data_IF_054911720508
#
_entry.id   IF_054911720508
#
_cell.length_a   1.000
_cell.length_b   1.000
_cell.length_c   1.000
_cell.angle_alpha   90.00
_cell.angle_beta   90.00
_cell.angle_gamma   90.00
#
_symmetry.space_group_name_H-M   'P 1'
#
loop_
_entity.id
_entity.type
_entity.pdbx_description
1 polymer ?
#
# COMPACT_ATOMS: atom_id res chain seq x y z
N UNK A 1 23.29 -26.55 13.12
CA UNK A 1 22.32 -24.97 13.27
C UNK A 1 21.54 -25.44 12.61
N UNK A 2 20.11 -24.96 12.72
CA UNK A 2 19.13 -25.29 11.54
C UNK A 2 18.96 -24.09 10.72
N UNK A 3 18.82 -24.53 9.21
CA UNK A 3 19.60 -23.24 8.10
C UNK A 3 18.20 -22.05 7.98
N UNK A 4 17.20 -22.31 8.80
CA UNK A 4 16.19 -21.28 9.34
C UNK A 4 17.05 -19.97 10.14
N UNK A 5 17.53 -20.65 11.11
CA UNK A 5 18.71 -19.70 12.18
C UNK A 5 19.32 -19.25 11.80
N UNK A 6 20.55 -19.42 10.52
CA UNK A 6 21.64 -19.04 9.70
C UNK A 6 20.90 -18.10 8.93
N UNK A 7 19.89 -18.04 8.43
CA UNK A 7 19.45 -17.34 7.37
C UNK A 7 18.88 -16.01 7.96
N UNK A 8 18.37 -15.92 9.24
CA UNK A 8 17.54 -15.02 9.85
C UNK A 8 18.86 -14.45 11.11
N UNK A 9 19.86 -14.66 11.61
CA UNK A 9 20.89 -14.31 11.59
C UNK A 9 21.70 -13.52 10.98
N UNK A 10 22.00 -14.06 9.80
CA UNK A 10 22.58 -13.30 8.43
C UNK A 10 21.90 -12.01 8.04
N UNK A 11 20.93 -12.49 8.21
CA UNK A 11 19.70 -11.17 7.40
C UNK A 11 20.12 -10.30 8.70
N UNK A 12 19.43 -10.48 9.95
CA UNK A 12 19.27 -9.19 11.06
C UNK A 12 21.34 -8.48 10.94
N UNK A 13 22.03 -9.56 11.20
CA UNK A 13 23.59 -8.49 10.93
C UNK A 13 23.46 -8.00 9.68
N UNK A 14 23.35 -8.74 8.61
CA UNK A 14 23.05 -7.65 7.03
C UNK A 14 22.44 -6.30 7.22
N UNK A 15 21.13 -6.19 7.87
CA UNK A 15 20.38 -5.02 8.08
C UNK A 15 20.51 -4.13 9.35
N UNK A 16 21.41 -4.83 10.50
CA UNK A 16 22.06 -4.18 11.34
C UNK A 16 23.68 -3.05 10.92
N UNK A 17 24.20 -3.85 9.59
CA UNK A 17 25.22 -3.22 9.58
C UNK A 17 25.46 -1.97 8.48
N UNK A 18 26.36 -0.85 8.58
CA UNK A 18 26.34 -0.22 7.56
C UNK A 18 27.04 1.15 7.68
N UNK A 19 27.13 1.66 6.71
CA UNK A 19 28.32 3.16 6.94
C UNK A 19 27.30 4.20 8.38
N UNK A 20 28.76 5.21 8.99
CA UNK A 20 28.20 6.30 9.05
C UNK A 20 27.09 6.96 9.35
N UNK A 21 26.56 7.18 7.98
CA UNK A 21 25.71 7.68 7.35
C UNK A 21 23.88 6.80 7.25
N UNK A 22 24.40 5.35 7.32
CA UNK A 22 23.51 4.68 7.78
C UNK A 22 22.87 4.91 9.10
N UNK A 23 23.76 4.30 10.16
CA UNK A 23 22.99 4.48 11.00
C UNK A 23 22.79 6.17 11.81
N UNK A 24 23.24 7.26 11.32
CA UNK A 24 22.13 8.34 11.45
C UNK A 24 21.07 8.27 10.96
N UNK A 25 20.94 7.65 9.42
CA UNK A 25 19.91 7.67 8.83
C UNK A 25 18.84 7.08 9.97
N UNK A 26 19.22 5.49 10.22
CA UNK A 26 18.55 4.77 11.24
C UNK A 26 17.79 5.82 12.44
N UNK A 27 18.90 6.22 13.19
CA UNK A 27 18.59 7.22 14.62
C UNK A 27 17.92 7.79 14.14
N UNK A 28 17.60 8.62 13.19
CA UNK A 28 16.87 9.83 12.34
C UNK A 28 15.40 9.54 12.42
N UNK A 29 15.04 7.76 11.89
CA UNK A 29 13.62 7.58 11.84
C UNK A 29 13.27 6.63 12.98
N UNK A 30 14.19 6.49 13.48
CA UNK A 30 13.72 5.57 15.29
C UNK A 30 13.25 7.20 15.93
N UNK A 31 14.05 8.35 16.21
CA UNK A 31 13.39 9.69 16.61
C UNK A 31 12.04 9.63 15.88
N UNK A 32 11.91 9.61 14.59
CA UNK A 32 10.60 9.78 14.17
C UNK A 32 9.41 8.87 14.82
N UNK A 33 9.50 7.70 14.47
CA UNK A 33 8.94 7.06 14.72
C UNK A 33 8.69 6.49 16.53
N UNK A 34 9.36 6.87 17.41
CA UNK A 34 9.21 7.20 18.81
C UNK A 34 8.37 8.67 19.01
N UNK A 35 8.07 9.72 18.10
CA UNK A 35 7.76 10.94 18.49
C UNK A 35 6.11 10.21 17.88
N UNK A 36 6.03 9.85 16.68
CA UNK A 36 5.02 8.87 16.60
C UNK A 36 4.17 8.15 17.71
N UNK A 37 4.79 7.32 18.34
CA UNK A 37 4.75 6.19 19.65
C UNK A 37 4.18 6.94 20.57
N UNK A 38 4.49 8.53 21.11
CA UNK A 38 4.61 9.33 21.84
C UNK A 38 3.43 10.13 21.61
N UNK A 39 2.90 10.85 20.21
CA UNK A 39 1.82 11.36 19.95
C UNK A 39 0.35 10.35 20.44
N UNK A 40 0.38 8.84 19.84
CA UNK A 40 0.02 7.77 19.77
C UNK A 40 -0.73 7.45 21.07
N UNK A 41 0.54 7.34 22.08
CA UNK A 41 0.30 7.58 23.37
C UNK A 41 -0.46 8.90 24.12
N UNK A 42 -0.88 9.85 23.92
CA UNK A 42 -1.40 11.10 23.53
C UNK A 42 -3.24 10.82 23.33
N UNK A 43 -3.36 10.17 22.16
CA UNK A 43 -4.65 9.71 21.46
C UNK A 43 -4.89 8.76 22.42
N UNK A 44 -4.36 7.79 22.88
CA UNK A 44 -4.91 6.23 23.35
C UNK A 44 -5.46 6.96 24.56
N UNK A 45 -4.89 8.07 25.61
CA UNK A 45 -5.26 8.57 27.04
C UNK A 45 -7.04 9.50 26.13
N UNK A 46 -6.79 10.30 25.28
CA UNK A 46 -7.16 11.12 25.32
C UNK A 46 -8.55 11.35 24.21
N UNK A 47 -8.50 10.46 23.77
CA UNK A 47 -9.40 9.89 22.42
C UNK A 47 -8.71 10.36 21.25
N UNK A 48 -9.67 9.91 19.90
CA UNK A 48 -9.62 10.36 18.60
C UNK A 48 -9.41 12.14 18.17
N UNK A 49 -10.11 12.85 19.36
CA UNK A 49 -10.37 14.20 19.38
C UNK A 49 -8.78 14.79 18.94
N UNK A 50 -8.07 14.51 19.70
CA UNK A 50 -6.95 14.94 19.19
C UNK A 50 -6.23 14.88 17.86
N UNK A 51 -6.74 14.39 17.33
CA UNK A 51 -6.56 14.21 15.62
C UNK A 51 -7.01 15.73 15.01
N UNK A 52 -7.67 16.10 15.60
CA UNK A 52 -8.88 17.31 15.27
C UNK A 52 -9.74 16.73 13.95
N UNK A 53 -10.13 15.16 14.04
CA UNK A 53 -11.09 15.06 13.24
C UNK A 53 -12.78 15.26 14.11
N UNK A 54 -13.65 15.06 13.47
CA UNK A 54 -15.10 15.81 14.49
C UNK A 54 -16.06 14.45 13.38
N UNK A 55 -17.53 14.87 14.23
CA UNK A 55 -18.78 13.74 13.73
C UNK A 55 -18.92 13.47 12.25
N UNK A 56 -18.51 14.97 11.87
CA UNK A 56 -18.84 15.07 10.54
C UNK A 56 -17.79 14.50 9.24
N UNK A 57 -16.54 15.10 9.90
CA UNK A 57 -15.25 14.39 9.44
C UNK A 57 -14.68 13.13 10.50
N UNK A 58 -15.20 11.89 10.32
CA UNK A 58 -14.69 11.07 10.84
C UNK A 58 -13.41 10.56 10.67
N UNK A 59 -12.95 10.68 9.07
CA UNK A 59 -11.85 9.97 8.55
C UNK A 59 -11.04 10.93 8.25
N UNK A 60 -10.16 10.91 8.66
CA UNK A 60 -8.84 12.27 8.22
C UNK A 60 -7.80 11.69 7.94
N UNK A 61 -6.19 11.93 8.23
CA UNK A 61 -4.95 11.69 7.95
C UNK A 61 -4.88 10.20 7.65
N UNK A 62 -5.39 9.61 8.66
CA UNK A 62 -5.12 8.01 9.34
C UNK A 62 -5.89 7.45 7.67
N UNK A 63 -6.91 7.58 7.45
CA UNK A 63 -7.67 6.58 6.59
C UNK A 63 -7.26 7.20 5.03
N UNK A 64 -6.64 7.98 4.96
CA UNK A 64 -6.31 8.90 3.77
C UNK A 64 -4.67 8.50 3.50
N UNK A 65 -3.61 8.58 4.55
CA UNK A 65 -2.76 7.82 4.16
C UNK A 65 -2.96 6.27 3.87
N UNK A 66 -3.73 5.56 4.82
CA UNK A 66 -4.11 3.95 4.54
C UNK A 66 -4.29 3.64 2.84
N UNK A 67 -5.31 4.57 2.70
CA UNK A 67 -5.64 4.51 0.65
C UNK A 67 -4.32 5.01 -0.22
N UNK A 68 -3.46 6.22 0.19
CA UNK A 68 -2.75 6.37 -0.53
C UNK A 68 -1.32 5.09 -0.01
N UNK A 69 -1.31 4.68 0.53
CA UNK A 69 -0.17 3.29 0.94
C UNK A 69 -1.16 2.19 0.79
N UNK A 70 -1.83 1.64 0.34
CA UNK A 70 -2.91 0.58 -0.43
C UNK A 70 -2.72 1.12 -2.00
N UNK A 71 -2.45 2.19 -2.27
CA UNK A 71 -1.94 2.85 -4.07
C UNK A 71 -0.52 2.17 -4.13
N UNK A 72 0.19 2.03 -3.14
CA UNK A 72 1.42 1.92 -2.89
C UNK A 72 2.25 0.56 -3.13
N UNK A 73 1.07 -0.20 -2.38
CA UNK A 73 1.26 -1.52 -2.45
C UNK A 73 1.28 -2.39 -3.63
N UNK A 74 0.21 -1.81 -4.62
CA UNK A 74 0.11 -2.14 -5.64
C UNK A 74 1.07 -1.73 -6.72
N UNK A 75 2.28 -1.32 -6.69
CA UNK A 75 3.17 -1.06 -7.42
C UNK A 75 4.46 -1.74 -7.84
N UNK A 76 4.65 -2.77 -7.10
CA UNK A 76 5.00 -3.92 -7.14
C UNK A 76 4.73 -4.89 -8.33
N UNK A 77 2.97 -5.12 -8.42
CA UNK A 77 2.74 -5.39 -9.60
C UNK A 77 3.18 -5.25 -10.85
N UNK A 78 3.16 -4.20 -10.98
CA UNK A 78 3.38 -2.97 -12.21
C UNK A 78 4.90 -3.58 -12.57
N UNK A 79 6.12 -4.02 -11.78
CA UNK A 79 7.37 -4.96 -11.86
C UNK A 79 6.67 -6.17 -12.17
N UNK A 80 6.17 -6.82 -11.42
CA UNK A 80 6.07 -8.50 -11.28
C UNK A 80 5.28 -8.75 -12.82
N UNK A 81 4.02 -8.03 -13.22
CA UNK A 81 3.37 -8.39 -14.12
C UNK A 81 4.29 -8.35 -16.06
N UNK A 82 4.95 -7.29 -16.51
CA UNK A 82 6.05 -8.02 -17.45
C UNK A 82 7.39 -8.51 -17.19
N UNK A 83 8.07 -8.65 -15.61
CA UNK A 83 9.10 -9.76 -15.24
C UNK A 83 8.30 -10.89 -15.54
N UNK A 84 7.34 -11.85 -15.11
CA UNK A 84 6.44 -13.06 -14.72
C UNK A 84 5.90 -13.08 -16.14
N UNK A 85 4.89 -12.49 -16.63
CA UNK A 85 4.10 -12.93 -17.53
C UNK A 85 4.49 -12.40 -19.13
N UNK A 86 5.39 -10.78 -19.06
CA UNK A 86 5.97 -10.70 -20.25
C UNK A 86 7.25 -11.26 -20.48
N UNK A 87 7.77 -12.16 -19.91
CA UNK A 87 9.69 -12.42 -19.69
C UNK A 87 10.53 -11.78 -19.35
N UNK A 88 10.16 -10.22 -19.35
CA UNK A 88 11.53 -9.06 -19.59
C UNK A 88 12.39 -9.78 -18.04
N UNK A 89 13.88 -9.82 -18.98
CA UNK A 89 14.65 -10.31 -17.76
C UNK A 89 14.88 -9.20 -17.06
N UNK A 90 15.35 -7.81 -17.50
CA UNK A 90 15.73 -6.88 -16.46
C UNK A 90 14.95 -6.13 -15.89
N UNK A 91 14.11 -6.71 -14.88
CA UNK A 91 12.96 -6.18 -13.73
C UNK A 91 13.02 -7.12 -12.59
N UNK A 92 14.08 -7.99 -12.39
CA UNK A 92 14.15 -8.92 -11.51
C UNK A 92 14.73 -8.10 -10.12
N UNK A 93 15.80 -7.16 -10.48
CA UNK A 93 16.37 -6.41 -9.61
C UNK A 93 15.25 -6.03 -8.70
N UNK A 94 14.59 -4.70 -9.61
CA UNK A 94 13.66 -4.22 -9.00
C UNK A 94 12.40 -4.55 -8.72
N UNK A 95 11.91 -6.07 -9.17
CA UNK A 95 10.78 -6.12 -8.82
C UNK A 95 10.84 -6.88 -7.02
N UNK A 96 12.30 -7.37 -6.26
CA UNK A 96 12.23 -7.16 -5.04
C UNK A 96 12.43 -6.52 -3.91
N UNK A 97 12.36 -4.90 -4.78
CA UNK A 97 12.45 -3.95 -3.52
C UNK A 97 11.17 -3.72 -3.70
N UNK A 98 10.10 -3.49 -5.23
CA UNK A 98 9.09 -3.65 -5.52
C UNK A 98 8.55 -4.34 -4.09
N UNK A 99 8.36 -5.52 -4.10
CA UNK A 99 7.73 -6.49 -3.09
C UNK A 99 8.26 -6.05 -1.79
N UNK A 100 9.45 -5.69 -1.73
CA UNK A 100 9.72 -4.94 -0.35
C UNK A 100 9.20 -3.84 0.44
N UNK A 101 8.73 -3.26 -0.69
CA UNK A 101 8.05 -1.27 -0.46
C UNK A 101 6.46 -2.35 -0.46
N UNK A 102 6.04 -2.95 -1.01
CA UNK A 102 4.40 -3.68 -1.16
C UNK A 102 4.31 -3.95 0.42
N UNK A 103 5.10 -4.65 0.94
CA UNK A 103 4.96 -5.44 2.35
C UNK A 103 5.26 -4.39 3.67
N UNK A 104 5.98 -3.36 3.21
CA UNK A 104 6.26 -1.99 4.40
C UNK A 104 5.08 -0.77 4.30
N UNK A 105 4.84 -1.08 3.05
CA UNK A 105 2.99 -0.20 2.92
C UNK A 105 1.98 -1.19 3.19
N UNK A 106 1.72 -2.15 3.23
CA UNK A 106 0.40 -3.37 3.60
C UNK A 106 0.74 -3.34 5.37
N UNK A 107 1.68 -3.24 5.70
CA UNK A 107 2.11 -3.23 7.12
C UNK A 107 1.71 -2.27 8.12
N UNK A 108 2.23 -0.81 7.06
CA UNK A 108 1.37 0.37 7.44
C UNK A 108 0.04 0.82 7.49
N UNK A 109 -0.65 0.45 6.36
CA UNK A 109 -1.65 0.08 5.90
C UNK A 109 -2.48 -0.46 7.38
N UNK A 110 -2.52 -1.73 7.75
CA UNK A 110 -3.06 -2.41 8.74
C UNK A 110 -2.23 -1.32 9.73
N UNK A 111 -1.35 -0.71 9.83
CA UNK A 111 -1.21 0.09 11.44
C UNK A 111 -1.86 1.23 11.48
N UNK A 112 -2.49 2.17 10.82
CA UNK A 112 -2.97 3.20 10.02
C UNK A 112 -4.57 2.82 10.46
N UNK A 113 -4.96 2.01 9.79
CA UNK A 113 -6.16 1.25 10.02
C UNK A 113 -6.59 0.87 11.98
N UNK A 114 -5.83 0.17 12.67
CA UNK A 114 -5.19 -0.25 13.79
C UNK A 114 -5.60 1.10 14.69
N UNK A 115 -4.61 2.40 14.49
CA UNK A 115 -4.26 3.54 15.44
C UNK A 115 -5.72 4.36 14.86
N UNK A 116 -6.49 4.38 13.70
CA UNK A 116 -7.97 5.05 13.82
C UNK A 116 -9.10 4.42 14.53
N UNK A 117 -8.82 3.39 14.88
CA UNK A 117 -9.98 2.87 16.00
C UNK A 117 -9.83 3.24 16.88
N UNK A 118 -11.18 4.01 17.81
CA UNK A 118 -11.22 4.51 19.37
C UNK A 118 -11.33 3.66 20.16
N UNK A 119 -11.45 2.19 19.87
CA UNK A 119 -10.58 1.36 20.75
C UNK A 119 -9.85 0.05 20.14
N UNK A 120 -8.45 0.51 19.82
CA UNK A 120 -7.68 -0.65 19.32
C UNK A 120 -7.60 -1.75 19.80
N UNK A 121 -7.38 -1.80 21.42
CA UNK A 121 -7.60 -3.03 21.83
C UNK A 121 -8.55 -4.01 21.54
N UNK A 122 -9.60 -3.59 20.78
CA UNK A 122 -10.85 -4.16 20.42
C UNK A 122 -10.32 -4.69 18.69
N UNK A 123 -9.15 -4.59 17.66
CA UNK A 123 -9.01 -4.53 16.81
C UNK A 123 -9.00 -6.76 16.81
N UNK A 124 -8.77 -7.19 17.34
CA UNK A 124 -9.09 -8.53 17.30
C UNK A 124 -10.35 -9.14 17.26
N UNK A 125 -11.40 -8.45 17.31
CA UNK A 125 -12.50 -9.06 17.06
C UNK A 125 -12.70 -8.86 15.18
N UNK A 126 -12.00 -8.10 14.84
CA UNK A 126 -11.32 -8.07 13.13
C UNK A 126 -10.97 -9.74 12.30
N UNK A 127 -10.52 -9.92 13.12
CA UNK A 127 -9.48 -11.39 13.37
C UNK A 127 -10.25 -12.97 12.74
N UNK A 128 -10.25 -13.00 11.47
CA UNK A 128 -11.37 -14.17 11.04
C UNK A 128 -11.30 -15.34 12.15
N UNK A 129 -12.56 -16.36 11.92
CA UNK A 129 -12.16 -17.29 13.19
C UNK A 129 -12.36 -16.94 14.62
N UNK A 130 -11.48 -16.12 15.00
CA UNK A 130 -11.56 -15.89 15.85
C UNK A 130 -12.50 -14.80 16.60
N UNK A 131 -12.70 -13.43 16.33
CA UNK A 131 -13.47 -12.81 16.27
C UNK A 131 -14.99 -12.59 16.01
N UNK A 132 -15.54 -11.43 16.44
CA UNK A 132 -17.08 -11.23 15.41
C UNK A 132 -16.66 -10.92 13.53
N UNK A 133 -16.42 -11.74 12.98
CA UNK A 133 -16.14 -11.35 11.99
C UNK A 133 -17.27 -10.87 10.92
N UNK A 134 -17.56 -9.63 10.75
CA UNK A 134 -19.21 -9.22 9.80
C UNK A 134 -19.09 -9.63 8.94
N UNK A 135 -18.09 -10.73 7.92
CA UNK A 135 -17.98 -11.04 6.75
C UNK A 135 -19.43 -11.85 6.22
N UNK A 136 -19.80 -11.85 5.18
CA UNK A 136 -19.59 -10.66 4.14
C UNK A 136 -20.23 -9.42 3.81
N UNK A 137 -20.88 -8.78 4.86
CA UNK A 137 -21.57 -7.76 5.07
C UNK A 137 -20.87 -6.77 5.29
N UNK A 138 -20.33 -6.61 5.96
CA UNK A 138 -19.26 -5.23 6.12
C UNK A 138 -17.65 -5.40 5.42
N UNK A 139 -17.99 -4.36 4.31
CA UNK A 139 -16.54 -3.91 3.64
C UNK A 139 -15.22 -3.81 4.09
N UNK A 140 -15.45 -3.40 5.43
CA UNK A 140 -14.11 -3.10 6.34
C UNK A 140 -13.64 -4.72 6.82
N UNK A 141 -14.54 -5.74 6.73
CA UNK A 141 -13.89 -6.96 7.02
C UNK A 141 -13.48 -7.96 5.67
N UNK A 142 -14.24 -7.15 4.40
CA UNK A 142 -13.33 -7.39 3.33
C UNK A 142 -12.08 -6.66 3.39
N UNK A 143 -12.13 -5.53 3.51
CA UNK A 143 -10.60 -4.90 3.40
C UNK A 143 -9.57 -6.00 4.01
N UNK A 144 -10.06 -6.08 5.53
CA UNK A 144 -9.28 -7.00 6.24
C UNK A 144 -8.96 -8.19 5.54
N UNK A 145 -9.79 -9.32 5.16
CA UNK A 145 -9.09 -9.85 4.31
C UNK A 145 -8.32 -9.53 3.44
N UNK A 146 -8.58 -9.02 2.49
CA UNK A 146 -7.71 -8.68 1.47
C UNK A 146 -5.95 -8.54 1.73
N UNK A 147 -5.92 -7.54 2.42
CA UNK A 147 -4.77 -6.73 3.46
C UNK A 147 -4.12 -7.69 3.78
N UNK A 148 -4.91 -8.41 4.61
CA UNK A 148 -3.59 -9.97 5.10
C UNK A 148 -3.45 -10.67 3.84
N UNK A 149 -4.74 -10.58 2.92
CA UNK A 149 -4.29 -12.34 1.84
C UNK A 149 -3.24 -11.63 1.21
N UNK A 150 -3.02 -10.03 0.66
CA UNK A 150 -2.47 -9.82 0.03
C UNK A 150 -0.56 -9.65 0.97
N UNK A 151 -0.66 -9.50 2.15
CA UNK A 151 0.49 -9.50 3.22
C UNK A 151 0.86 -10.90 2.96
N UNK A 152 0.20 -11.80 3.11
CA UNK A 152 0.63 -13.28 3.33
C UNK A 152 1.73 -13.36 1.83
N UNK A 153 0.98 -13.16 0.71
CA UNK A 153 1.11 -13.91 -0.89
C UNK A 153 3.28 -12.96 -0.57
N UNK A 154 3.02 -11.26 -0.86
CA UNK A 154 3.99 -10.53 -1.13
C UNK A 154 5.08 -10.90 0.14
N UNK A 155 4.37 -11.67 1.23
CA UNK A 155 5.89 -12.02 2.69
C UNK A 155 6.14 -13.49 1.99
N UNK A 156 5.25 -14.49 1.78
CA UNK A 156 5.99 -16.04 1.75
C UNK A 156 6.15 -16.39 0.12
N UNK A 157 6.23 -15.40 -0.97
CA UNK A 157 6.72 -15.80 -1.95
C UNK A 157 8.14 -15.01 -2.71
N UNK A 158 8.15 -13.64 -2.37
CA UNK A 158 9.71 -13.60 -2.39
C UNK A 158 10.64 -13.91 -0.98
N UNK A 159 9.76 -14.44 0.42
CA UNK A 159 11.23 -15.19 0.84
C UNK A 159 11.10 -16.32 0.91
N UNK A 160 10.49 -17.45 0.10
CA UNK A 160 10.26 -18.39 -0.77
C UNK A 160 11.63 -18.42 -1.76
N UNK A 161 11.55 -17.40 -2.67
CA UNK A 161 12.15 -16.98 -3.60
C UNK A 161 13.86 -16.78 -2.84
N UNK A 162 14.17 -15.85 -2.24
CA UNK A 162 15.39 -15.78 -1.14
C UNK A 162 15.92 -16.50 -0.59
N UNK A 163 15.60 -17.30 0.30
CA UNK A 163 15.38 -18.56 0.90
C UNK A 163 16.32 -19.59 -0.05
N UNK A 164 15.48 -19.51 -1.16
CA UNK A 164 16.23 -20.74 -1.96
C UNK A 164 17.66 -20.63 -2.37
N UNK A 165 17.75 -18.93 -3.05
CA UNK A 165 18.92 -18.20 -3.48
C UNK A 165 19.85 -18.01 -2.33
N UNK A 166 19.64 -18.00 -1.37
CA UNK A 166 20.44 -17.98 0.13
C UNK A 166 20.67 -20.06 0.65
N UNK A 167 20.30 -20.39 0.10
CA UNK A 167 20.54 -22.09 0.15
C UNK A 167 21.18 -22.47 -1.26
N UNK A 168 21.81 -21.39 -1.99
CA UNK A 168 22.21 -22.09 -3.66
C UNK A 168 21.77 -22.60 -4.38
N UNK A 169 20.21 -22.98 -4.05
CA UNK A 169 19.06 -23.38 -4.99
C UNK A 169 18.11 -23.06 -5.74
N UNK A 170 18.03 -23.17 -7.05
CA UNK A 170 17.27 -22.55 -8.38
C UNK A 170 15.78 -22.66 -7.69
N UNK A 171 14.94 -21.60 -7.25
CA UNK A 171 13.21 -21.59 -6.93
C UNK A 171 13.02 -22.29 -7.90
N UNK A 172 11.68 -23.50 -7.52
CA UNK A 172 11.14 -24.29 -8.36
C UNK A 172 9.79 -23.34 -9.15
N UNK A 173 9.63 -23.00 -10.20
CA UNK A 173 8.45 -22.32 -10.74
C UNK A 173 6.80 -22.74 -10.72
N UNK A 174 6.91 -24.07 -10.39
CA UNK A 174 5.65 -24.48 -9.92
C UNK A 174 5.27 -24.15 -8.53
N UNK A 175 5.82 -23.19 -7.90
CA UNK A 175 5.89 -23.12 -6.66
C UNK A 175 5.46 -21.35 -6.27
N UNK A 176 6.39 -20.26 -6.78
CA UNK A 176 6.22 -19.17 -7.08
C UNK A 176 5.57 -18.78 -7.64
N UNK A 177 5.21 -19.54 -8.95
CA UNK A 177 4.40 -18.98 -10.18
C UNK A 177 2.95 -18.57 -10.11
N UNK A 178 2.30 -19.82 -9.56
CA UNK A 178 1.09 -19.64 -9.03
C UNK A 178 0.89 -18.19 -8.33
N UNK A 179 1.54 -18.23 -6.96
CA UNK A 179 1.96 -17.30 -6.14
C UNK A 179 1.65 -16.23 -6.51
N UNK A 180 2.45 -15.61 -7.76
CA UNK A 180 2.66 -14.19 -8.56
C UNK A 180 1.75 -14.01 -9.55
N UNK A 181 0.74 -14.97 -9.62
CA UNK A 181 -0.34 -14.74 -10.58
C UNK A 181 -1.44 -14.60 -9.53
N UNK A 182 -1.44 -14.90 -8.26
CA UNK A 182 -2.40 -15.09 -7.50
C UNK A 182 -1.81 -13.24 -6.94
N UNK A 183 -1.23 -13.11 -6.52
CA UNK A 183 -0.67 -11.44 -6.26
C UNK A 183 -1.31 -10.62 -7.19
N UNK A 184 -0.81 -10.78 -9.05
CA UNK A 184 -1.34 -10.10 -9.70
C UNK A 184 -2.88 -9.61 -9.28
N UNK A 185 -4.17 -10.86 -9.20
CA UNK A 185 -4.99 -10.81 -8.80
C UNK A 185 -5.83 -10.11 -7.24
N UNK A 186 -4.87 -10.50 -6.61
CA UNK A 186 -5.16 -9.89 -4.96
C UNK A 186 -4.62 -8.01 -5.01
N UNK A 187 -3.89 -7.87 -5.89
CA UNK A 187 -3.50 -6.44 -6.01
C UNK A 187 -4.58 -5.97 -6.66
N UNK A 188 -5.33 -5.96 -7.53
CA UNK A 188 -6.32 -5.34 -8.14
C UNK A 188 -7.48 -5.46 -7.06
N UNK A 189 -7.63 -6.97 -6.48
CA UNK A 189 -8.67 -6.93 -5.98
C UNK A 189 -8.57 -5.59 -4.39
N UNK A 190 -7.48 -5.96 -3.86
CA UNK A 190 -7.31 -4.90 -2.95
C UNK A 190 -7.44 -3.76 -2.87
N UNK A 191 -6.99 -2.97 -4.40
CA UNK A 191 -7.93 -1.61 -4.93
C UNK A 191 -9.03 -1.53 -4.80
N UNK A 192 -10.01 -2.25 -5.58
CA UNK A 192 -11.44 -2.29 -5.99
C UNK A 192 -12.15 -2.80 -4.17
N UNK A 193 -11.79 -3.18 -3.52
CA UNK A 193 -12.10 -3.56 -1.97
C UNK A 193 -12.21 -1.91 -1.36
N UNK A 194 -11.27 -1.71 -1.60
CA UNK A 194 -10.49 -0.55 -0.65
C UNK A 194 -11.33 0.85 -1.09
N UNK A 195 -11.44 0.80 -2.50
CA UNK A 195 -12.51 1.91 -3.17
C UNK A 195 -13.93 1.17 -3.18
N UNK A 196 -14.37 0.32 -2.70
CA UNK A 196 -15.59 0.02 -2.41
C UNK A 196 -15.89 0.31 -0.76
N UNK A 197 -14.86 0.20 -0.04
CA UNK A 197 -15.20 0.77 1.34
C UNK A 197 -15.46 2.04 1.41
N UNK A 198 -15.28 2.98 0.20
CA UNK A 198 -15.92 4.58 0.20
C UNK A 198 -16.99 4.20 -0.36
N UNK A 199 -16.91 3.96 -1.75
CA UNK A 199 -18.27 4.20 -2.70
C UNK A 199 -19.35 3.56 -1.92
N UNK A 200 -19.57 2.51 -0.85
CA UNK A 200 -20.55 2.01 -0.11
C UNK A 200 -21.23 2.62 1.06
N UNK A 201 -20.59 4.17 1.23
CA UNK A 201 -21.16 5.20 1.97
C UNK A 201 -22.29 5.54 1.27
N UNK A 202 -23.44 5.29 1.43
CA UNK A 202 -24.46 5.85 0.46
C UNK A 202 -24.83 7.80 1.05
N UNK A 203 -24.38 7.72 2.33
CA UNK A 203 -24.32 9.56 2.82
C UNK A 203 -23.52 10.44 2.89
N UNK A 204 -22.39 9.72 1.39
CA UNK A 204 -21.28 10.23 0.81
C UNK A 204 -21.73 10.19 -0.12
N UNK A 205 -22.15 11.55 -1.20
CA UNK A 205 -22.00 11.71 -3.04
C UNK A 205 -20.86 11.33 -3.19
N UNK A 206 -20.28 12.64 -2.71
CA UNK A 206 -18.98 12.81 -3.41
C UNK A 206 -17.82 10.99 -4.08
N UNK A 207 -17.96 10.36 -2.44
CA UNK A 207 -17.34 8.90 -2.97
C UNK A 207 -18.65 7.99 -3.24
N UNK A 208 -19.59 7.62 -3.39
CA UNK A 208 -20.94 7.18 -3.98
C UNK A 208 -20.92 7.33 -5.54
N UNK A 209 -20.01 6.95 -5.47
CA UNK A 209 -20.02 6.23 -7.55
C UNK A 209 -19.33 5.16 -7.98
N UNK A 210 -19.93 4.70 -9.29
CA UNK A 210 -19.45 3.30 -9.65
C UNK A 210 -18.04 3.86 -10.07
N UNK A 211 -17.37 4.70 -10.76
CA UNK A 211 -16.49 5.18 -11.07
C UNK A 211 -15.15 5.42 -10.45
N UNK A 212 -15.06 5.37 -8.54
CA UNK A 212 -14.41 5.22 -7.55
C UNK A 212 -13.58 4.46 -8.19
N UNK A 213 -14.16 3.16 -8.00
CA UNK A 213 -13.31 1.69 -7.93
C UNK A 213 -12.19 1.90 -9.07
N UNK A 214 -12.41 1.60 -10.58
CA UNK A 214 -11.86 2.11 -11.79
C UNK A 214 -10.43 3.20 -11.49
N UNK A 215 -11.46 4.36 -10.90
CA UNK A 215 -10.66 5.72 -10.47
C UNK A 215 -9.25 5.32 -9.70
N UNK A 216 -9.56 4.34 -8.36
CA UNK A 216 -8.77 3.95 -7.30
C UNK A 216 -7.51 3.32 -7.92
N UNK A 217 -7.94 2.41 -9.24
CA UNK A 217 -6.97 1.72 -9.46
C UNK A 217 -6.43 2.62 -10.51
N UNK A 218 -6.49 2.81 -11.44
CA UNK A 218 -5.99 4.51 -12.38
C UNK A 218 -4.82 5.02 -11.67
N UNK A 219 -5.19 5.94 -10.24
CA UNK A 219 -4.47 6.53 -9.77
C UNK A 219 -3.10 5.81 -8.90
N UNK A 220 -3.74 4.85 -8.36
CA UNK A 220 -2.34 3.36 -7.89
C UNK A 220 -1.40 2.97 -9.07
N UNK A 221 -2.04 3.50 -10.12
CA UNK A 221 -0.80 2.86 -11.18
C UNK A 221 -0.01 4.48 -11.49
N UNK A 222 -0.34 5.35 -11.09
CA UNK A 222 0.10 6.54 -11.45
C UNK A 222 1.05 6.91 -10.29
N UNK A 223 0.44 6.31 -8.85
CA UNK A 223 1.46 6.90 -7.73
C UNK A 223 2.07 5.84 -7.69
N UNK A 224 1.62 4.97 -7.86
CA UNK A 224 3.12 3.76 -6.89
C UNK A 224 4.10 4.12 -7.96
N UNK A 225 4.39 3.73 -9.51
CA UNK A 225 5.32 3.43 -9.58
C UNK A 225 6.22 4.92 -10.08
N UNK A 226 5.55 5.73 -9.39
CA UNK A 226 6.33 7.18 -9.78
C UNK A 226 7.17 6.79 -8.13
N UNK A 227 6.27 6.35 -7.05
CA UNK A 227 7.20 6.71 -5.89
C UNK A 227 8.89 5.50 -5.76
N UNK A 228 8.07 4.20 -6.78
CA UNK A 228 9.08 3.38 -6.72
C UNK A 228 10.29 3.81 -7.53
N UNK A 229 10.02 4.79 -8.54
CA UNK A 229 10.80 5.74 -9.21
C UNK A 229 11.96 6.16 -8.50
N UNK A 230 11.40 7.01 -7.59
CA UNK A 230 11.79 7.90 -6.48
C UNK A 230 13.13 6.90 -5.65
N UNK A 231 12.18 5.47 -4.81
CA UNK A 231 12.95 5.07 -4.24
C UNK A 231 14.06 4.05 -4.49
N UNK A 232 13.58 3.62 -6.16
CA UNK A 232 15.39 3.28 -7.29
C UNK A 232 16.34 4.25 -7.39
N UNK A 233 15.61 5.49 -7.67
CA UNK A 233 16.50 6.36 -7.84
C UNK A 233 17.76 7.16 -6.16
N UNK A 234 17.14 6.80 -5.15
CA UNK A 234 17.69 6.89 -4.08
C UNK A 234 18.33 5.96 -3.80
N UNK A 235 18.30 4.66 -3.69
CA UNK A 235 19.10 3.40 -3.90
C UNK A 235 20.42 3.20 -4.41
N UNK A 236 19.83 3.51 -5.88
CA UNK A 236 20.70 3.87 -7.45
C UNK A 236 21.91 4.73 -6.68
N UNK A 237 21.67 5.91 -6.34
CA UNK A 237 22.65 6.81 -5.56
C UNK A 237 23.30 6.76 -4.37
N UNK A 238 22.92 5.98 -3.67
CA UNK A 238 23.42 5.24 -2.24
C UNK A 238 24.10 4.10 -1.79
N UNK A 239 24.05 3.31 -2.91
CA UNK A 239 24.12 1.77 -2.83
C UNK A 239 24.45 1.90 -3.93
N UNK A 240 25.53 0.20 -4.24
CA UNK A 240 25.71 -0.38 -5.40
C UNK A 240 24.73 -1.29 -6.22
N UNK A 241 23.84 -1.11 -5.55
CA UNK A 241 22.63 -1.85 -6.16
C UNK A 241 22.36 -1.14 -7.35
N UNK A 242 22.41 -1.30 -8.72
CA UNK A 242 22.34 -1.12 -10.10
C UNK A 242 21.05 -1.23 -10.49
N UNK A 243 20.31 -0.45 -11.12
CA UNK A 243 18.99 -0.18 -11.45
C UNK A 243 19.35 -0.12 -13.06
N UNK A 244 18.37 -0.99 -13.99
CA UNK A 244 18.73 -0.57 -15.70
C UNK A 244 17.63 0.82 -16.27
N UNK A 245 18.01 1.50 -16.48
CA UNK A 245 17.47 2.98 -16.95
C UNK A 245 15.70 2.56 -17.81
N UNK A 246 16.32 1.19 -18.35
CA UNK A 246 15.04 0.33 -19.33
C UNK A 246 14.28 0.06 -18.27
N UNK A 247 14.14 -0.25 -16.93
CA UNK A 247 13.22 -0.15 -15.69
C UNK A 247 12.59 1.67 -15.38
N UNK A 248 12.98 2.21 -15.41
CA UNK A 248 12.66 3.84 -14.53
C UNK A 248 11.74 4.32 -15.90
N UNK A 249 12.12 3.63 -16.84
CA UNK A 249 11.85 4.49 -18.03
C UNK A 249 10.54 3.43 -18.26
N UNK A 250 10.34 2.51 -18.55
CA UNK A 250 9.11 1.50 -18.21
C UNK A 250 8.18 1.82 -17.15
N UNK A 251 8.68 2.02 -15.75
CA UNK A 251 8.16 2.66 -14.73
C UNK A 251 6.76 4.00 -14.71
N UNK A 252 7.91 5.20 -15.52
CA UNK A 252 7.11 6.35 -16.16
C UNK A 252 6.36 6.25 -16.95
N UNK A 253 6.86 5.23 -17.74
CA UNK A 253 5.50 5.34 -18.96
C UNK A 253 4.19 4.60 -18.44
N UNK A 254 4.05 3.56 -17.63
CA UNK A 254 2.96 3.25 -16.63
C UNK A 254 2.51 3.79 -16.01
N UNK A 255 3.05 5.36 -14.92
CA UNK A 255 3.22 6.21 -14.33
C UNK A 255 2.19 6.76 -15.30
N UNK A 256 2.75 7.49 -16.17
CA UNK A 256 2.06 8.90 -17.78
C UNK A 256 0.60 8.22 -17.88
N UNK A 257 0.86 6.64 -18.48
CA UNK A 257 -0.57 6.58 -19.13
C UNK A 257 -1.58 6.46 -18.06
N UNK A 258 -1.17 5.63 -17.22
CA UNK A 258 -2.20 5.54 -16.01
C UNK A 258 -2.66 7.07 -15.09
N UNK A 259 -1.89 8.18 -15.04
CA UNK A 259 -2.22 9.39 -14.72
C UNK A 259 -3.32 10.24 -15.70
N UNK A 260 -2.97 9.83 -17.41
CA UNK A 260 -3.76 10.66 -18.14
C UNK A 260 -5.24 10.17 -18.19
N UNK A 261 -5.41 8.54 -17.77
CA UNK A 261 -6.82 7.86 -17.34
C UNK A 261 -6.95 8.73 -16.47
N UNK A 262 -6.26 8.49 -15.24
CA UNK A 262 -7.25 9.33 -13.62
C UNK A 262 -7.68 10.27 -13.78
N UNK A 263 -6.61 11.46 -14.83
CA UNK A 263 -6.92 12.80 -15.33
C UNK A 263 -8.51 12.78 -16.19
N UNK A 264 -8.74 11.92 -16.81
CA UNK A 264 -9.97 11.77 -17.61
C UNK A 264 -11.04 11.46 -16.68
N UNK A 265 -10.94 10.46 -16.17
CA UNK A 265 -11.80 10.12 -14.45
C UNK A 265 -12.13 11.49 -13.55
N UNK A 266 -10.77 12.03 -13.26
CA UNK A 266 -11.29 13.25 -12.46
C UNK A 266 -12.08 14.38 -13.56
N UNK A 267 -12.17 14.27 -14.52
CA UNK A 267 -12.73 15.53 -15.76
C UNK A 267 -14.30 14.81 -15.27
N UNK A 268 -14.45 13.48 -15.74
CA UNK A 268 -16.01 13.45 -15.59
C UNK A 268 -16.14 13.17 -14.09
N UNK A 269 -15.64 13.39 -12.72
CA UNK A 269 -16.14 13.32 -11.85
C UNK A 269 -16.61 14.65 -11.43
N UNK A 270 -15.42 15.49 -11.96
CA UNK A 270 -15.58 17.27 -11.91
C UNK A 270 -17.33 17.46 -12.56
N UNK A 271 -17.24 17.03 -13.68
CA UNK A 271 -18.46 17.65 -14.59
C UNK A 271 -19.38 17.18 -13.85
N UNK A 272 -19.53 15.97 -13.30
CA UNK A 272 -20.63 15.22 -12.77
C UNK A 272 -21.11 16.05 -11.22
N UNK A 273 -19.94 16.49 -10.77
CA UNK A 273 -20.41 17.04 -9.78
C UNK A 273 -20.91 18.94 -9.29
N UNK A 274 -19.81 19.23 -10.89
CA UNK A 274 -20.14 20.89 -10.84
C UNK A 274 -20.99 21.11 -12.09
N UNK A 275 -21.56 20.30 -12.96
CA UNK A 275 -22.27 21.11 -13.96
C UNK A 275 -23.85 21.17 -13.78
N UNK A 276 -24.45 19.93 -13.15
CA UNK A 276 -25.95 20.24 -11.94
C UNK A 276 -25.80 21.03 -11.07
N UNK A 277 -26.63 21.77 -10.34
CA UNK A 277 -26.53 22.09 -8.89
C UNK A 277 -27.56 21.70 -8.18
N UNK A 278 -27.18 20.42 -7.20
CA UNK A 278 -28.00 19.59 -6.25
C UNK A 278 -27.31 19.44 -5.13
N UNK A 279 -28.21 19.39 -4.37
CA UNK A 279 -27.74 19.42 -2.77
C UNK A 279 -26.37 18.47 -2.42
N UNK A 280 -26.25 17.33 -3.46
CA UNK A 280 -24.67 16.49 -3.27
C UNK A 280 -23.68 17.54 -3.23
N UNK A 281 -23.49 18.47 -4.52
CA UNK A 281 -22.71 18.98 -4.94
C UNK A 281 -21.77 20.17 -3.78
N UNK A 282 -22.63 19.74 -2.53
CA UNK A 282 -22.46 20.93 -1.71
C UNK A 282 -21.06 21.18 -0.94
N UNK A 283 -20.96 19.56 -0.56
CA UNK A 283 -19.54 18.79 0.12
C UNK A 283 -18.52 18.99 -0.86
N UNK A 284 -18.46 19.26 -2.52
CA UNK A 284 -17.23 19.52 -3.23
C UNK A 284 -17.06 21.36 -3.33
N UNK A 285 -18.26 21.97 -3.32
CA UNK A 285 -18.39 22.99 -3.41
C UNK A 285 -17.62 23.74 -2.15
N UNK A 286 -17.75 23.37 -1.15
CA UNK A 286 -16.85 23.74 0.22
C UNK A 286 -15.29 23.18 0.31
N UNK A 287 -15.26 22.06 -0.29
CA UNK A 287 -14.03 21.41 -0.52
C UNK A 287 -12.75 22.39 -1.34
N UNK A 288 -13.45 22.32 -2.42
CA UNK A 288 -12.76 23.39 -3.24
C UNK A 288 -12.77 24.81 -3.51
N UNK A 289 -13.71 26.07 -3.39
CA UNK A 289 -14.01 26.77 -2.89
C UNK A 289 -13.93 27.65 -1.86
N UNK A 290 -14.35 26.49 -0.73
CA UNK A 290 -14.49 27.13 0.71
C UNK A 290 -15.92 27.32 0.61
N UNK A 291 -16.62 28.06 1.82
CA UNK A 291 -17.92 28.72 2.41
C UNK A 291 -17.99 30.00 1.94
#
# INVERSE_FOLDING_TARGET
>A
MNVAIRFIQDGLLSVTSGSKKYHLWMAFLTLLMLSGAYAYSIQIREGLIVTGMSDTVSWGLYISNFTFLVGVAAAAVMLVLPSYILHDVDFLRAVLIGEGLAVAALVMCLAFVTVDLGGPANAWHLIPIIGLFNWPRSMLSWDVLVLNGYLFINVTIPLYILVCHYLGKKPKKSIYLPGVFLSVFWAVALHMVTAFLYAGLPARPFWNTSLLGPRFLASAFAAGPALLILILGVIRRFTDYWIEDITLNKLALVATVAAQINLIMLGSELFTEFYASTHHNQSATYLFFGL
#
